data_IF_251259565354
#
_entry.id   IF_251259565354
#
_cell.length_a   1.000
_cell.length_b   1.000
_cell.length_c   1.000
_cell.angle_alpha   90.00
_cell.angle_beta   90.00
_cell.angle_gamma   90.00
#
_symmetry.space_group_name_H-M   'P 1'
#
loop_
_entity.id
_entity.type
_entity.pdbx_description
1 polymer ?
#
# COMPACT_ATOMS: atom_id res chain seq x y z
N UNK A 1 18.13 4.86 8.37
CA UNK A 1 19.29 3.67 8.15
C UNK A 1 20.94 4.55 8.17
N UNK A 2 21.73 3.87 8.34
CA UNK A 2 22.82 4.21 8.67
C UNK A 2 24.01 3.38 8.21
N UNK A 3 25.07 3.65 7.09
CA UNK A 3 25.71 2.84 6.44
C UNK A 3 26.95 3.51 5.72
N UNK A 4 27.97 2.65 5.21
CA UNK A 4 28.84 3.13 4.13
C UNK A 4 27.82 3.10 2.38
N UNK A 5 28.19 4.03 1.90
CA UNK A 5 27.07 4.58 0.99
C UNK A 5 25.96 4.89 0.95
N UNK A 6 25.60 5.13 2.09
CA UNK A 6 24.63 5.59 2.58
C UNK A 6 24.32 7.69 2.27
N UNK A 7 23.79 7.97 2.08
CA UNK A 7 23.60 9.42 2.10
C UNK A 7 23.14 10.30 3.72
N UNK A 8 24.08 10.77 4.33
CA UNK A 8 23.70 12.02 5.11
C UNK A 8 22.21 12.48 5.54
N UNK A 9 21.89 12.63 6.55
CA UNK A 9 21.01 13.89 6.76
C UNK A 9 20.27 13.50 5.67
N UNK A 10 20.01 12.31 4.47
CA UNK A 10 18.96 12.20 3.65
C UNK A 10 17.70 11.82 3.80
N UNK A 11 16.35 12.87 3.44
CA UNK A 11 15.17 12.57 3.94
C UNK A 11 14.12 11.98 2.54
N UNK A 12 13.56 10.51 2.25
CA UNK A 12 13.23 10.72 1.39
C UNK A 12 11.56 9.87 1.37
N UNK A 13 10.76 10.12 0.46
CA UNK A 13 9.42 10.45 0.96
C UNK A 13 8.54 9.14 -0.02
N UNK A 14 9.65 8.00 -0.48
CA UNK A 14 9.42 7.56 -1.57
C UNK A 14 8.36 6.09 -0.33
N UNK A 15 7.57 5.44 -1.26
CA UNK A 15 6.62 4.92 -0.42
C UNK A 15 7.21 3.24 -0.78
N UNK A 16 7.63 2.69 0.21
CA UNK A 16 8.37 1.22 0.95
C UNK A 16 7.70 0.66 1.82
N UNK A 17 7.29 -0.70 1.38
CA UNK A 17 7.15 -1.89 2.42
C UNK A 17 8.12 -1.91 3.64
N UNK A 18 7.96 -2.67 4.74
CA UNK A 18 9.13 -3.64 5.67
C UNK A 18 9.30 -4.14 4.77
N UNK A 19 9.08 -5.17 4.06
CA UNK A 19 9.65 -6.12 3.24
C UNK A 19 10.67 -6.55 2.19
N UNK A 20 10.34 -4.62 1.80
CA UNK A 20 11.66 -4.14 0.68
C UNK A 20 13.15 -4.04 1.89
N UNK A 21 13.12 -4.19 3.14
CA UNK A 21 14.14 -3.80 3.91
C UNK A 21 15.37 -5.02 3.40
N UNK A 22 14.56 -6.17 3.37
CA UNK A 22 15.57 -7.21 3.20
C UNK A 22 16.59 -7.45 1.90
N UNK A 23 15.50 -7.09 1.22
CA UNK A 23 16.29 -7.13 -0.58
C UNK A 23 17.15 -5.71 -0.43
N UNK A 24 17.09 -4.34 -0.04
CA UNK A 24 17.63 -3.54 -0.09
C UNK A 24 19.20 -4.21 0.84
N UNK A 25 19.06 -4.62 1.89
CA UNK A 25 20.24 -5.09 2.68
C UNK A 25 21.16 -6.02 1.81
N UNK A 26 19.93 -7.04 0.97
CA UNK A 26 21.17 -8.16 0.44
C UNK A 26 21.59 -7.44 -0.64
N UNK A 27 21.80 -6.32 -1.38
CA UNK A 27 21.70 -5.16 -2.44
C UNK A 27 22.90 -4.52 -1.93
N UNK A 28 22.72 -4.35 -0.66
CA UNK A 28 23.61 -3.00 0.06
C UNK A 28 24.94 -4.09 0.15
N UNK A 29 24.97 -5.19 0.40
CA UNK A 29 26.03 -5.82 1.04
C UNK A 29 26.82 -7.12 -0.25
N UNK A 30 26.04 -6.86 -1.33
CA UNK A 30 26.71 -7.58 -2.47
C UNK A 30 26.11 -9.74 -2.51
N UNK A 31 24.99 -9.80 -2.12
CA UNK A 31 24.21 -10.91 -1.71
C UNK A 31 22.96 -10.82 -2.44
N UNK A 32 22.84 -12.28 -3.48
CA UNK A 32 21.76 -12.12 -4.28
C UNK A 32 20.80 -12.37 -2.91
N UNK A 33 19.66 -11.67 -3.55
CA UNK A 33 18.24 -11.17 -3.10
C UNK A 33 17.55 -13.45 -3.18
N UNK A 34 17.03 -14.20 -2.58
CA UNK A 34 16.16 -15.67 -3.15
C UNK A 34 15.05 -15.01 -4.04
N UNK A 35 15.05 -15.46 -4.65
CA UNK A 35 13.59 -15.43 -5.45
C UNK A 35 12.62 -15.89 -5.32
N UNK A 36 12.16 -16.21 -4.12
CA UNK A 36 11.11 -16.59 -2.83
C UNK A 36 10.79 -15.21 -2.21
N UNK A 37 11.31 -13.93 -2.27
CA UNK A 37 11.08 -12.41 -1.73
C UNK A 37 10.71 -12.04 -2.69
N UNK A 38 9.18 -11.46 -1.95
CA UNK A 38 8.36 -10.54 -2.91
C UNK A 38 9.06 -8.91 -3.00
N UNK A 39 9.75 -8.56 -1.69
CA UNK A 39 10.10 -6.67 -1.74
C UNK A 39 11.39 -6.40 -2.70
N UNK A 40 10.78 -5.18 -3.01
CA UNK A 40 11.62 -4.65 -3.95
C UNK A 40 12.77 -4.04 -3.01
N UNK A 41 14.09 -4.06 -3.68
CA UNK A 41 15.30 -3.14 -3.19
C UNK A 41 14.83 -1.59 -3.45
N UNK A 42 15.20 -0.83 -2.24
CA UNK A 42 15.15 0.43 -2.60
C UNK A 42 16.43 1.45 -2.27
N UNK A 43 17.46 0.49 -2.37
CA UNK A 43 19.18 0.66 -2.38
C UNK A 43 19.29 2.30 -2.63
N UNK A 44 18.91 2.79 -3.82
CA UNK A 44 19.05 3.49 -4.56
C UNK A 44 18.69 4.68 -3.79
N UNK A 45 17.35 5.10 -3.29
CA UNK A 45 16.92 5.86 -2.61
C UNK A 45 17.47 6.09 -1.02
N UNK A 46 18.72 5.14 -0.83
CA UNK A 46 19.55 5.11 0.13
C UNK A 46 20.81 5.89 -0.49
N UNK A 47 21.22 6.47 -1.92
CA UNK A 47 22.62 7.02 -2.24
C UNK A 47 21.92 8.19 -2.23
N UNK A 48 21.07 8.30 -2.24
CA UNK A 48 20.74 10.08 -2.77
C UNK A 48 20.18 10.27 -3.47
N UNK A 49 20.04 9.09 -4.56
CA UNK A 49 19.68 9.41 -5.99
C UNK A 49 17.86 9.91 -5.99
N UNK A 50 17.40 11.37 -6.25
CA UNK A 50 16.17 11.73 -6.53
C UNK A 50 15.64 11.35 -8.35
N UNK A 51 15.18 10.05 -8.49
CA UNK A 51 15.03 9.31 -9.52
C UNK A 51 13.72 9.20 -9.77
N UNK A 52 12.71 8.50 -10.38
CA UNK A 52 11.88 7.98 -10.81
C UNK A 52 11.15 7.63 -9.09
N UNK A 53 9.52 7.50 -9.17
CA UNK A 53 8.89 7.46 -8.13
C UNK A 53 9.10 6.12 -7.97
N UNK A 54 9.50 5.49 -6.68
CA UNK A 54 9.61 3.72 -6.45
C UNK A 54 8.26 3.16 -6.72
N UNK A 55 7.51 3.95 -6.23
CA UNK A 55 5.87 3.67 -6.23
C UNK A 55 5.11 4.06 -6.12
N UNK A 56 4.03 4.37 -6.82
CA UNK A 56 2.80 5.16 -7.23
C UNK A 56 1.69 5.39 -6.00
N UNK A 57 1.69 4.15 -5.24
CA UNK A 57 0.98 3.61 -4.21
C UNK A 57 1.27 2.66 -3.23
N UNK A 58 0.46 2.44 -1.97
CA UNK A 58 0.53 1.39 -1.42
C UNK A 58 -0.80 0.67 -1.45
N UNK A 59 -0.40 -0.77 -1.63
CA UNK A 59 -1.55 -1.49 -1.08
C UNK A 59 -1.31 -1.63 -0.06
N UNK A 60 -2.55 -1.90 1.11
CA UNK A 60 -3.05 -1.95 2.94
C UNK A 60 -3.75 -3.52 2.74
N UNK A 61 -3.15 -3.79 3.85
CA UNK A 61 -3.74 -5.14 4.26
C UNK A 61 -3.79 -5.47 5.06
N UNK A 62 -4.86 -5.52 5.98
CA UNK A 62 -5.18 -6.23 7.25
C UNK A 62 -6.05 -7.40 7.64
N UNK A 63 -5.37 -8.42 7.92
CA UNK A 63 -6.31 -9.53 8.28
C UNK A 63 -7.01 -9.71 7.89
N UNK A 64 -8.37 -10.87 7.53
CA UNK A 64 -9.27 -11.04 6.48
C UNK A 64 -10.56 -10.37 6.20
N UNK A 65 -10.28 -8.75 6.70
CA UNK A 65 -11.37 -8.17 7.20
C UNK A 65 -10.75 -6.88 6.47
N UNK A 66 -9.50 -6.64 6.40
CA UNK A 66 -9.32 -4.66 5.68
C UNK A 66 -8.45 -5.03 4.51
N UNK A 67 -8.87 -4.34 3.30
CA UNK A 67 -8.41 -4.11 2.20
C UNK A 67 -8.31 -2.24 1.98
N UNK A 68 -7.07 -1.76 1.28
CA UNK A 68 -7.08 -0.31 1.40
C UNK A 68 -5.79 0.04 0.38
N UNK A 69 -6.10 0.86 -0.54
CA UNK A 69 -4.84 1.63 -0.91
C UNK A 69 -4.70 3.24 -0.89
N UNK A 70 -3.71 3.31 -0.95
CA UNK A 70 -2.96 4.77 -0.37
C UNK A 70 -1.90 5.49 -1.76
N UNK A 71 -2.43 6.72 -2.28
CA UNK A 71 -1.27 7.33 -3.30
C UNK A 71 -1.07 8.66 -2.18
N UNK A 72 -0.43 9.50 -3.03
CA UNK A 72 0.01 10.73 -2.46
C UNK A 72 -1.30 11.88 -2.00
N UNK A 73 -2.54 11.74 -2.57
CA UNK A 73 -3.54 12.56 -2.71
C UNK A 73 -4.58 11.75 -1.82
N UNK A 74 -4.91 10.11 -1.81
CA UNK A 74 -5.93 9.79 -1.15
C UNK A 74 -5.83 8.38 -0.28
N UNK A 75 -6.71 8.31 0.37
CA UNK A 75 -6.44 6.57 0.85
C UNK A 75 -8.03 6.23 0.78
N UNK A 76 -8.37 4.61 0.27
CA UNK A 76 -9.61 4.04 0.28
C UNK A 76 -9.02 3.30 1.73
N UNK A 77 -10.34 2.38 2.36
CA UNK A 77 -10.13 1.66 3.00
C UNK A 77 -11.39 0.72 3.66
N UNK A 78 -11.73 -0.24 2.69
CA UNK A 78 -12.75 -1.01 2.89
C UNK A 78 -12.88 -2.27 3.98
N UNK A 79 -13.70 -1.95 4.93
CA UNK A 79 -14.06 -2.71 5.99
C UNK A 79 -14.86 -3.94 5.86
N UNK A 80 -14.74 -5.28 5.78
CA UNK A 80 -15.74 -6.19 5.44
C UNK A 80 -15.56 -7.56 6.29
N UNK A 81 -15.94 -7.09 7.41
CA UNK A 81 -16.18 -7.84 8.76
C UNK A 81 -17.05 -8.89 9.10
N UNK A 82 -18.17 -8.63 8.19
CA UNK A 82 -19.60 -9.89 8.21
C UNK A 82 -19.96 -9.75 6.41
N UNK A 83 -21.05 -10.70 6.88
CA UNK A 83 -21.37 -10.70 5.65
C UNK A 83 -23.33 -9.69 5.38
N UNK A 84 -23.35 -9.28 6.13
CA UNK A 84 -24.52 -8.23 6.38
C UNK A 84 -23.80 -6.83 6.09
N UNK A 85 -24.39 -5.83 5.31
CA UNK A 85 -24.22 -4.42 5.52
C UNK A 85 -23.99 -3.79 6.10
N UNK A 86 -24.21 -4.03 7.41
CA UNK A 86 -24.38 -3.26 8.55
C UNK A 86 -22.40 -3.68 9.34
N UNK A 87 -21.86 -5.04 8.79
CA UNK A 87 -20.57 -5.08 8.83
C UNK A 87 -19.67 -4.57 7.88
N UNK A 88 -20.08 -3.92 7.25
CA UNK A 88 -19.33 -3.00 5.70
C UNK A 88 -19.09 -1.82 5.81
N UNK A 89 -18.06 -1.34 5.76
CA UNK A 89 -17.45 0.02 5.97
C UNK A 89 -16.64 0.68 4.61
N UNK A 90 -16.70 1.66 4.09
CA UNK A 90 -15.75 1.96 3.03
C UNK A 90 -15.49 3.52 3.91
N UNK A 91 -14.23 3.74 4.11
CA UNK A 91 -13.73 5.61 4.19
C UNK A 91 -12.92 5.75 2.90
N UNK A 92 -13.08 7.33 2.62
CA UNK A 92 -12.02 7.73 1.40
C UNK A 92 -11.70 8.64 2.40
N UNK A 93 -10.48 9.38 2.60
CA UNK A 93 -9.73 9.96 3.06
C UNK A 93 -8.84 11.20 1.96
N UNK A 94 -9.10 12.31 1.96
CA UNK A 94 -8.13 12.92 0.93
C UNK A 94 -7.02 13.67 1.95
N UNK A 95 -5.88 12.59 2.10
CA UNK A 95 -5.12 12.54 2.84
C UNK A 95 -3.74 14.10 2.36
N UNK A 96 -3.94 14.55 1.31
CA UNK A 96 -3.34 15.42 0.92
C UNK A 96 -3.95 16.91 2.03
N UNK A 97 -5.23 17.18 1.84
CA UNK A 97 -5.89 18.17 2.32
C UNK A 97 -5.94 17.80 3.74
N UNK A 98 -6.29 16.96 4.18
CA UNK A 98 -6.78 16.30 5.79
C UNK A 98 -5.88 15.07 6.11
N UNK A 99 -4.51 15.33 6.47
CA UNK A 99 -3.58 14.24 6.86
C UNK A 99 -3.88 13.56 8.11
N UNK A 100 -5.14 13.75 8.57
CA UNK A 100 -5.33 13.69 10.14
C UNK A 100 -6.35 12.84 9.94
N UNK A 101 -6.68 12.61 8.61
CA UNK A 101 -7.76 11.64 8.19
C UNK A 101 -9.12 11.59 9.01
N UNK A 102 -9.56 13.30 8.92
CA UNK A 102 -10.92 13.71 10.30
C UNK A 102 -11.88 13.29 9.70
N UNK A 103 -12.05 13.27 8.25
CA UNK A 103 -13.33 13.50 7.47
C UNK A 103 -13.73 12.53 6.67
N UNK A 104 -14.69 11.66 6.54
CA UNK A 104 -14.66 10.34 5.76
C UNK A 104 -15.62 10.63 4.41
N UNK A 105 -14.83 10.96 3.60
CA UNK A 105 -15.87 11.74 2.16
C UNK A 105 -16.51 10.18 1.35
N UNK A 106 -16.26 8.86 1.77
CA UNK A 106 -17.07 7.82 0.99
C UNK A 106 -18.57 8.35 0.68
N UNK A 107 -19.11 8.80 1.95
CA UNK A 107 -20.51 9.02 1.63
C UNK A 107 -21.22 10.19 1.33
N UNK A 108 -20.10 10.94 1.00
CA UNK A 108 -20.41 12.34 -0.32
C UNK A 108 -20.57 11.69 -2.12
N UNK A 109 -21.78 11.96 -2.43
CA UNK A 109 -22.22 11.93 -3.11
C UNK A 109 -21.20 11.94 -4.67
N UNK A 110 -20.72 13.38 -4.32
CA UNK A 110 -19.42 14.10 -5.50
C UNK A 110 -18.20 13.19 -5.56
N UNK A 111 -17.51 12.49 -4.37
CA UNK A 111 -16.21 11.72 -4.47
C UNK A 111 -16.99 9.95 -4.98
N UNK A 112 -17.90 10.02 -5.32
CA UNK A 112 -18.50 8.08 -6.34
C UNK A 112 -17.39 7.72 -7.13
N UNK A 113 -17.22 8.46 -7.60
CA UNK A 113 -16.37 8.13 -8.86
C UNK A 113 -14.77 7.61 -8.46
N UNK A 114 -14.31 8.90 -6.82
CA UNK A 114 -13.04 8.46 -7.08
C UNK A 114 -13.00 7.56 -5.96
N UNK A 115 -14.35 7.12 -5.45
CA UNK A 115 -14.46 5.47 -4.64
C UNK A 115 -13.90 4.35 -5.75
N UNK A 116 -15.28 4.70 -6.63
CA UNK A 116 -14.72 3.63 -7.57
C UNK A 116 -13.76 3.63 -8.02
N UNK A 117 -13.13 4.66 -8.54
CA UNK A 117 -11.53 4.37 -9.22
C UNK A 117 -10.48 3.51 -8.71
N UNK A 118 -10.69 4.40 -6.45
CA UNK A 118 -9.75 3.72 -5.87
C UNK A 118 -10.28 2.24 -5.22
N UNK A 119 -11.43 1.38 -5.74
CA UNK A 119 -11.81 0.25 -5.35
C UNK A 119 -11.22 -0.40 -6.80
N UNK A 120 -11.11 -0.23 -7.89
CA UNK A 120 -10.55 -1.05 -9.08
C UNK A 120 -9.25 -0.95 -8.79
N UNK A 121 -8.58 -0.22 -8.11
CA UNK A 121 -7.19 -0.20 -7.86
C UNK A 121 -6.93 -1.42 -6.84
N UNK A 122 -7.86 -0.91 -5.71
CA UNK A 122 -7.76 -2.45 -4.93
C UNK A 122 -8.28 -4.01 -5.48
N UNK A 123 -8.64 -3.95 -6.81
CA UNK A 123 -8.96 -5.02 -7.36
C UNK A 123 -7.65 -5.67 -8.01
N UNK A 124 -7.34 -4.57 -8.80
CA UNK A 124 -5.91 -4.93 -9.36
C UNK A 124 -4.66 -5.42 -8.62
N UNK A 125 -4.70 -4.81 -7.41
CA UNK A 125 -3.79 -5.96 -6.76
C UNK A 125 -4.22 -6.52 -6.40
N UNK A 126 -5.25 -6.99 -6.04
CA UNK A 126 -5.80 -8.32 -5.76
C UNK A 126 -5.36 -9.04 -6.65
N UNK A 127 -5.80 -8.74 -7.89
CA UNK A 127 -5.34 -10.15 -8.77
C UNK A 127 -3.59 -10.15 -8.87
N UNK A 128 -2.99 -8.66 -9.07
CA UNK A 128 -1.58 -9.06 -9.06
C UNK A 128 -0.69 -10.15 -7.90
N UNK A 129 -1.21 -9.84 -6.66
CA UNK A 129 -0.85 -10.48 -5.54
C UNK A 129 -1.79 -11.79 -5.44
N UNK A 130 -2.51 -12.07 -6.21
CA UNK A 130 -2.96 -14.03 -6.74
C UNK A 130 -3.94 -13.95 -5.10
N UNK A 131 -4.44 -12.91 -4.18
CA UNK A 131 -5.00 -12.89 -3.03
C UNK A 131 -5.79 -13.58 -2.77
N UNK A 132 -7.04 -14.27 -3.84
CA UNK A 132 -7.94 -15.19 -3.83
C UNK A 132 -7.29 -16.77 -3.40
N UNK A 133 -6.00 -16.94 -3.70
CA UNK A 133 -5.48 -18.37 -3.23
C UNK A 133 -5.40 -18.12 -1.92
N UNK A 134 -5.16 -17.19 -0.86
CA UNK A 134 -4.53 -17.22 0.40
C UNK A 134 -6.41 -17.24 1.30
N UNK A 135 -6.68 -18.03 2.06
CA UNK A 135 -8.03 -18.08 2.85
C UNK A 135 -8.51 -16.75 3.46
N UNK A 136 -7.33 -15.93 4.07
CA UNK A 136 -7.56 -14.80 4.62
C UNK A 136 -8.25 -13.50 2.98
N UNK A 137 -7.54 -13.76 2.15
CA UNK A 137 -8.00 -13.28 0.98
C UNK A 137 -9.40 -13.55 0.75
N UNK A 138 -9.77 -14.76 0.53
CA UNK A 138 -10.90 -15.59 -0.34
C UNK A 138 -11.80 -15.17 0.97
N UNK A 139 -11.84 -15.06 2.08
CA UNK A 139 -12.67 -14.60 3.13
C UNK A 139 -13.22 -13.26 2.91
N UNK A 140 -11.77 -12.21 2.89
CA UNK A 140 -12.25 -11.14 2.39
C UNK A 140 -13.39 -10.80 0.90
N UNK A 141 -13.04 -11.45 -0.32
CA UNK A 141 -13.38 -11.07 -1.43
C UNK A 141 -14.88 -11.59 -1.80
N UNK A 142 -15.41 -12.19 -0.82
CA UNK A 142 -16.42 -13.12 -0.94
C UNK A 142 -17.69 -12.21 0.09
N UNK A 143 -16.99 -11.45 0.74
CA UNK A 143 -17.87 -9.88 1.33
C UNK A 143 -18.07 -8.92 0.98
N UNK A 144 -16.89 -8.63 -0.25
CA UNK A 144 -16.43 -7.19 -1.11
C UNK A 144 -17.71 -6.92 -2.01
#
# INVERSE_FOLDING_TARGET
MAGPEIAENHRNDAYVYLYDIFPTLCEKVGIDTPSSVDGKSFAKLLDGEHGEKFRDELYLIFDNFVRGVKDDNYKLIEYRNGDKEEDKWTFLYDIKNDPWETVNLATDESYKDKVNEMRERILNHRDEWEEQAHPWGKDFWTRF
#
